data_IF_498017724142
#
_entry.id   IF_498017724142
#
_cell.length_a   1.000
_cell.length_b   1.000
_cell.length_c   1.000
_cell.angle_alpha   90.00
_cell.angle_beta   90.00
_cell.angle_gamma   90.00
#
_symmetry.space_group_name_H-M   'P 1'
#
loop_
_entity.id
_entity.type
_entity.pdbx_description
1 polymer ?
#
# COMPACT_ATOMS: atom_id res chain seq x y z
N UNK A 1 8.14 -6.82 26.50
CA UNK A 1 8.69 -6.33 24.83
C UNK A 1 8.03 -6.79 23.53
N UNK A 2 9.73 -7.11 23.50
CA UNK A 2 9.46 -8.04 22.27
C UNK A 2 8.29 -9.13 21.73
N UNK A 3 8.45 -9.64 22.61
CA UNK A 3 7.12 -10.99 22.25
C UNK A 3 5.92 -10.45 22.07
N UNK A 4 5.30 -9.08 22.21
CA UNK A 4 4.57 -8.69 21.91
C UNK A 4 4.38 -7.77 20.53
N UNK A 5 5.35 -7.23 20.18
CA UNK A 5 6.25 -6.53 18.29
C UNK A 5 5.83 -8.39 17.62
N UNK A 6 6.27 -9.16 18.13
CA UNK A 6 6.34 -10.50 17.09
C UNK A 6 4.79 -10.53 16.72
N UNK A 7 3.98 -10.89 17.88
CA UNK A 7 2.77 -11.47 17.82
C UNK A 7 1.90 -10.33 17.22
N UNK A 8 2.36 -9.31 17.14
CA UNK A 8 1.76 -8.27 16.19
C UNK A 8 2.12 -8.16 14.96
N UNK A 9 3.06 -8.64 14.72
CA UNK A 9 3.77 -8.56 13.41
C UNK A 9 3.17 -10.38 13.14
N UNK A 10 2.80 -11.32 13.14
CA UNK A 10 2.26 -12.48 12.85
C UNK A 10 1.34 -12.12 12.47
N UNK A 11 0.34 -11.05 13.45
CA UNK A 11 -1.21 -11.13 13.21
C UNK A 11 -1.43 -10.11 11.92
N UNK A 12 -0.44 -9.50 11.64
CA UNK A 12 -0.30 -8.47 10.28
C UNK A 12 -0.05 -9.36 9.26
N UNK A 13 0.46 -10.94 9.28
CA UNK A 13 0.75 -11.28 8.28
C UNK A 13 -0.33 -12.39 8.10
N UNK A 14 -1.79 -12.76 9.06
CA UNK A 14 -2.57 -13.57 9.07
C UNK A 14 -3.22 -12.69 8.24
N UNK A 15 -3.36 -11.09 8.36
CA UNK A 15 -4.66 -9.89 7.93
C UNK A 15 -4.08 -10.17 6.06
N UNK A 16 -3.05 -10.32 5.52
CA UNK A 16 -2.75 -11.05 4.24
C UNK A 16 -3.08 -12.12 3.86
N UNK A 17 -3.40 -12.95 4.77
CA UNK A 17 -4.02 -14.30 4.23
C UNK A 17 -2.85 -15.82 4.96
N UNK A 18 -1.92 -15.03 5.40
CA UNK A 18 -0.43 -16.04 5.57
C UNK A 18 -0.95 -17.55 6.40
N UNK A 19 -0.48 -18.37 6.80
CA UNK A 19 -1.07 -19.33 8.00
C UNK A 19 -0.14 -18.79 9.25
N UNK A 20 -0.58 -19.68 10.07
CA UNK A 20 -0.09 -19.22 11.23
C UNK A 20 1.69 -19.98 11.17
N UNK A 21 1.75 -21.18 10.56
CA UNK A 21 3.03 -22.25 10.68
C UNK A 21 4.03 -21.28 9.37
N UNK A 22 3.28 -21.04 8.74
CA UNK A 22 4.26 -20.31 7.42
C UNK A 22 4.69 -18.95 8.43
N UNK A 23 3.91 -18.00 9.04
CA UNK A 23 4.61 -16.83 9.45
C UNK A 23 5.52 -17.62 11.01
N UNK A 24 5.30 -18.43 11.60
CA UNK A 24 6.18 -18.37 12.44
C UNK A 24 7.41 -18.86 12.12
N UNK A 25 7.76 -19.77 10.68
CA UNK A 25 8.82 -20.04 10.45
C UNK A 25 9.33 -18.62 9.91
N UNK A 26 9.00 -17.87 9.24
CA UNK A 26 8.71 -16.69 8.42
C UNK A 26 9.53 -15.19 9.92
N UNK A 27 9.28 -15.23 10.99
CA UNK A 27 9.24 -14.57 12.43
C UNK A 27 11.21 -15.33 12.68
N UNK A 28 10.83 -16.73 12.66
CA UNK A 28 12.09 -17.52 13.20
C UNK A 28 13.31 -17.21 12.11
N UNK A 29 13.02 -16.96 11.07
CA UNK A 29 14.20 -16.52 10.09
C UNK A 29 14.68 -15.00 10.39
N UNK A 30 14.52 -14.06 11.76
CA UNK A 30 14.58 -12.97 12.10
C UNK A 30 14.20 -11.75 11.71
N UNK A 31 12.85 -12.54 11.33
CA UNK A 31 11.92 -11.51 10.52
C UNK A 31 10.53 -10.96 11.92
N UNK A 32 10.76 -10.23 13.17
CA UNK A 32 9.86 -10.61 14.09
C UNK A 32 9.24 -9.00 14.56
N UNK A 33 9.60 -8.04 13.64
CA UNK A 33 9.26 -6.91 13.45
C UNK A 33 8.64 -6.33 12.29
N UNK A 34 7.50 -5.45 12.12
CA UNK A 34 7.48 -4.66 11.11
C UNK A 34 8.57 -3.79 10.49
N UNK A 35 9.41 -3.02 11.52
CA UNK A 35 10.46 -2.36 11.09
C UNK A 35 11.87 -3.14 10.43
N UNK A 36 11.63 -4.27 10.59
CA UNK A 36 12.66 -5.44 10.26
C UNK A 36 12.74 -5.72 8.60
N UNK A 37 11.11 -5.05 7.97
CA UNK A 37 10.93 -5.63 6.93
C UNK A 37 11.32 -4.21 5.74
N UNK A 38 11.63 -3.10 6.48
CA UNK A 38 12.27 -1.46 5.65
C UNK A 38 13.52 -2.07 5.68
N UNK A 39 14.05 -2.65 6.04
CA UNK A 39 15.48 -2.78 6.08
C UNK A 39 16.02 -3.21 4.91
N UNK A 40 15.29 -4.37 4.60
CA UNK A 40 15.27 -5.29 3.87
C UNK A 40 15.23 -5.53 2.50
N UNK A 41 15.58 -5.34 1.56
CA UNK A 41 15.40 -5.53 -0.32
C UNK A 41 14.18 -6.43 -0.44
N UNK A 42 12.96 -6.27 -0.99
CA UNK A 42 12.00 -7.09 -2.21
C UNK A 42 12.89 -8.54 -2.41
N UNK A 43 13.87 -8.31 -2.99
CA UNK A 43 14.31 -9.82 -3.73
C UNK A 43 14.85 -10.23 -2.66
N UNK A 44 15.64 -9.58 -1.58
CA UNK A 44 15.75 -10.78 -0.58
C UNK A 44 14.17 -11.24 -0.06
N UNK A 45 13.36 -10.93 0.53
CA UNK A 45 12.40 -10.98 0.73
C UNK A 45 11.41 -12.68 -0.32
N UNK A 46 11.81 -12.12 -1.37
CA UNK A 46 11.45 -12.96 -2.45
C UNK A 46 12.27 -14.18 -2.42
N UNK A 47 13.50 -14.46 -1.89
CA UNK A 47 14.78 -14.96 -1.43
C UNK A 47 14.39 -16.08 -0.64
N UNK A 48 14.06 -15.21 0.83
CA UNK A 48 13.33 -15.87 1.83
C UNK A 48 12.46 -16.72 1.89
N UNK A 49 11.03 -16.47 0.87
CA UNK A 49 9.70 -17.04 0.89
C UNK A 49 10.53 -18.36 -0.28
N UNK A 50 11.29 -18.66 -1.21
CA UNK A 50 12.21 -19.49 -1.76
C UNK A 50 12.39 -20.68 -0.69
N UNK A 51 13.44 -19.93 -0.31
CA UNK A 51 14.28 -20.89 1.45
C UNK A 51 12.61 -21.88 1.91
N UNK A 52 11.93 -21.23 2.31
CA UNK A 52 10.36 -21.15 2.97
C UNK A 52 9.92 -22.15 2.48
N UNK A 53 10.10 -22.64 1.13
CA UNK A 53 8.82 -23.18 0.23
C UNK A 53 9.91 -24.46 -0.07
N UNK A 54 11.35 -24.45 0.16
CA UNK A 54 11.88 -25.65 -0.60
C UNK A 54 12.43 -26.56 0.98
N UNK A 55 12.27 -25.73 2.16
CA UNK A 55 12.29 -26.45 3.77
C UNK A 55 13.98 -25.93 3.81
N UNK A 56 14.36 -26.68 5.15
CA UNK A 56 15.49 -26.85 5.23
C UNK A 56 15.61 -28.52 5.58
N UNK A 57 16.66 -28.83 4.61
CA UNK A 57 17.27 -30.63 4.92
C UNK A 57 17.82 -30.49 6.19
N UNK A 58 17.51 -31.44 6.99
CA UNK A 58 18.16 -31.52 8.00
C UNK A 58 19.68 -31.83 8.25
N UNK A 59 20.64 -30.78 7.75
CA UNK A 59 21.98 -31.29 7.99
C UNK A 59 22.45 -32.04 8.94
N UNK A 60 22.81 -32.97 8.85
CA UNK A 60 23.54 -33.75 9.61
C UNK A 60 25.13 -33.03 10.20
N UNK A 61 24.75 -32.87 11.60
CA UNK A 61 26.30 -31.99 11.73
C UNK A 61 27.24 -33.31 11.52
N UNK A 62 28.62 -32.58 11.26
CA UNK A 62 29.66 -33.62 11.34
C UNK A 62 29.77 -33.59 12.62
N UNK A 63 29.96 -34.93 12.73
CA UNK A 63 30.70 -35.66 14.35
C UNK A 63 32.13 -35.02 14.21
N UNK A 64 31.84 -34.12 15.76
CA UNK A 64 32.89 -33.52 16.17
C UNK A 64 33.52 -35.15 16.45
N UNK A 65 35.38 -34.91 16.20
CA UNK A 65 36.03 -36.18 16.41
C UNK A 65 36.22 -36.29 18.05
N UNK A 66 35.51 -37.25 18.46
CA UNK A 66 35.23 -37.75 19.63
C UNK A 66 34.26 -37.73 20.33
N UNK A 67 32.83 -38.78 20.75
CA UNK A 67 32.31 -38.73 21.22
C UNK A 67 31.21 -39.89 20.67
N UNK A 68 30.73 -41.00 21.06
CA UNK A 68 29.37 -42.23 20.78
C UNK A 68 29.05 -41.87 21.44
N UNK A 69 27.83 -39.92 21.00
CA UNK A 69 25.89 -40.10 21.14
C UNK A 69 26.00 -39.21 19.63
N UNK A 70 25.25 -40.50 18.93
CA UNK A 70 24.32 -39.60 18.18
C UNK A 70 23.79 -38.84 18.21
N UNK A 71 23.88 -37.25 18.60
CA UNK A 71 22.76 -36.51 18.13
C UNK A 71 22.01 -36.54 17.06
N UNK A 72 20.87 -36.82 17.77
CA UNK A 72 19.85 -36.91 16.57
C UNK A 72 19.86 -35.32 16.08
N UNK A 73 20.14 -35.95 14.71
CA UNK A 73 19.81 -34.84 13.84
C UNK A 73 18.29 -33.64 13.76
N UNK A 74 18.52 -32.25 14.21
CA UNK A 74 17.26 -31.82 14.71
C UNK A 74 16.27 -31.86 13.20
N UNK A 75 14.82 -32.34 13.34
CA UNK A 75 14.49 -32.95 12.01
C UNK A 75 14.34 -31.07 11.46
N UNK A 76 14.73 -31.36 10.16
CA UNK A 76 14.28 -30.10 9.43
C UNK A 76 13.56 -30.01 8.91
N UNK A 77 12.92 -28.59 9.08
CA UNK A 77 11.33 -28.07 8.60
C UNK A 77 11.15 -28.17 7.48
N UNK A 78 9.83 -28.99 7.64
CA UNK A 78 9.10 -29.36 6.05
C UNK A 78 8.87 -28.11 5.50
N UNK A 79 9.21 -28.24 3.97
CA UNK A 79 8.64 -26.95 2.94
C UNK A 79 7.23 -26.44 3.33
N UNK A 80 6.94 -25.28 3.44
CA UNK A 80 5.55 -24.86 3.61
C UNK A 80 5.13 -24.09 1.96
N UNK A 81 4.38 -24.44 1.53
CA UNK A 81 3.87 -24.13 0.45
C UNK A 81 3.46 -22.36 0.43
N UNK A 82 4.45 -22.07 0.02
CA UNK A 82 4.04 -20.00 0.17
C UNK A 82 3.33 -19.96 -1.46
N UNK A 83 2.11 -19.73 -1.51
CA UNK A 83 1.81 -19.28 -2.84
C UNK A 83 2.16 -17.68 -3.19
N UNK A 84 2.05 -17.77 -4.66
CA UNK A 84 3.21 -16.77 -5.14
C UNK A 84 2.22 -15.17 -4.57
N UNK A 85 0.60 -15.08 -4.33
CA UNK A 85 -0.03 -14.11 -3.55
C UNK A 85 0.65 -13.76 -2.62
N UNK A 86 1.19 -14.48 -1.95
CA UNK A 86 1.65 -14.26 -0.15
C UNK A 86 2.95 -13.34 -0.38
N UNK A 87 3.58 -14.01 -0.96
CA UNK A 87 4.96 -13.03 -1.58
C UNK A 87 4.93 -11.71 -1.97
N UNK A 88 3.86 -11.58 -3.19
CA UNK A 88 3.61 -10.39 -3.79
C UNK A 88 2.65 -9.49 -2.41
N UNK A 89 1.98 -9.68 -1.82
CA UNK A 89 1.51 -9.20 -0.25
C UNK A 89 2.41 -9.03 0.69
N UNK A 90 3.18 -9.63 0.91
CA UNK A 90 4.67 -9.31 1.60
C UNK A 90 5.55 -8.04 1.19
N UNK A 91 5.33 -8.22 -0.32
CA UNK A 91 6.26 -7.02 -1.17
C UNK A 91 5.54 -5.74 -0.68
N UNK A 92 4.22 -6.10 -1.47
CA UNK A 92 3.53 -4.77 -0.87
C UNK A 92 3.58 -4.07 0.42
N UNK A 93 3.48 -5.15 1.63
CA UNK A 93 3.44 -4.52 3.13
C UNK A 93 4.93 -4.30 3.07
N UNK A 94 6.62 -4.50 2.70
CA UNK A 94 7.21 -3.83 2.70
C UNK A 94 7.04 -2.80 1.85
N UNK A 95 6.98 -2.49 0.52
CA UNK A 95 6.54 -1.16 0.34
C UNK A 95 5.59 0.19 1.38
N UNK A 96 4.41 -0.70 1.79
CA UNK A 96 3.69 -0.04 2.90
C UNK A 96 5.06 0.89 4.20
N UNK A 97 5.51 -0.18 5.03
CA UNK A 97 6.96 0.04 5.72
C UNK A 97 7.78 0.78 5.05
N UNK A 98 8.23 0.81 3.95
CA UNK A 98 9.17 1.55 3.25
C UNK A 98 8.64 3.33 3.30
N UNK A 99 7.17 3.64 2.96
CA UNK A 99 7.01 4.47 2.62
C UNK A 99 7.02 5.21 4.19
N UNK A 100 5.97 4.59 5.35
CA UNK A 100 5.94 5.42 6.75
C UNK A 100 7.39 5.60 7.14
N UNK A 101 8.40 4.66 6.61
CA UNK A 101 9.92 5.16 7.30
C UNK A 101 10.41 6.47 6.93
N UNK A 102 9.95 6.40 5.75
CA UNK A 102 10.14 7.45 4.63
C UNK A 102 9.95 9.07 5.04
N UNK A 103 8.71 8.93 5.55
CA UNK A 103 7.49 9.67 6.30
C UNK A 103 7.72 9.82 7.67
N UNK A 104 8.67 9.44 8.52
CA UNK A 104 9.02 9.70 9.69
C UNK A 104 7.47 9.15 10.36
N UNK A 105 6.61 8.55 10.08
CA UNK A 105 5.65 7.79 10.74
C UNK A 105 5.72 6.64 11.28
N UNK A 106 5.47 6.50 12.54
CA UNK A 106 5.84 5.45 13.21
C UNK A 106 5.27 3.93 12.63
N UNK A 107 6.04 3.12 12.77
CA UNK A 107 5.32 2.29 11.97
C UNK A 107 4.73 0.44 13.10
N UNK A 108 3.28 0.99 13.12
CA UNK A 108 2.07 -0.16 13.91
C UNK A 108 2.09 -1.11 13.73
N UNK A 109 1.81 -2.42 13.68
CA UNK A 109 1.17 -3.61 13.11
C UNK A 109 0.14 -3.18 12.77
N UNK A 110 -0.81 -2.60 13.70
CA UNK A 110 -2.01 -2.90 14.38
C UNK A 110 -2.79 -1.79 12.83
N UNK A 111 -2.03 -0.79 12.43
CA UNK A 111 -2.41 0.46 11.02
C UNK A 111 -2.18 -0.57 9.58
N UNK A 112 -1.79 -1.72 9.88
CA UNK A 112 -1.67 -2.42 8.37
C UNK A 112 -2.91 -3.47 8.21
N UNK A 113 -4.24 -2.66 7.81
CA UNK A 113 -5.08 -3.88 7.63
C UNK A 113 -4.96 -4.19 6.26
N UNK A 114 -6.03 -5.42 6.19
CA UNK A 114 -6.17 -5.84 4.70
C UNK A 114 -6.31 -4.95 3.72
N UNK A 115 -6.67 -3.98 4.08
CA UNK A 115 -7.58 -3.14 2.93
C UNK A 115 -6.38 -2.33 2.69
N UNK A 116 -5.57 -1.86 3.34
CA UNK A 116 -4.25 -1.16 3.27
C UNK A 116 -3.09 -2.20 2.57
N UNK A 117 -3.00 -3.58 2.88
CA UNK A 117 -1.92 -4.95 2.14
C UNK A 117 -2.53 -4.56 0.58
N UNK A 118 -3.97 -4.69 0.57
CA UNK A 118 -4.40 -4.43 -0.98
C UNK A 118 -4.23 -3.63 -1.52
N UNK A 119 -4.12 -2.33 -0.83
CA UNK A 119 -3.83 -1.23 -1.87
C UNK A 119 -2.44 -0.80 -2.15
N UNK A 120 -1.64 -1.49 -1.39
CA UNK A 120 -0.12 -1.69 -1.90
C UNK A 120 0.11 -2.53 -2.62
N UNK A 121 -0.59 -3.63 -2.60
CA UNK A 121 -1.02 -5.05 -4.32
C UNK A 121 -0.90 -4.27 -4.88
N UNK A 122 -2.04 -3.89 -5.08
CA UNK A 122 -2.72 -2.80 -6.07
C UNK A 122 -1.56 -1.96 -6.40
N UNK A 123 -1.16 -0.97 -5.93
CA UNK A 123 -0.01 -0.02 -6.23
C UNK A 123 1.70 -0.64 -7.32
N UNK A 124 1.82 -1.92 -6.59
CA UNK A 124 2.57 -3.12 -7.29
C UNK A 124 2.23 -3.56 -8.64
N UNK A 125 1.51 -3.74 -8.92
CA UNK A 125 0.54 -4.24 -9.83
C UNK A 125 0.80 -3.31 -10.48
N UNK A 126 0.07 -1.85 -11.00
CA UNK A 126 0.35 -0.93 -11.54
C UNK A 126 1.75 -0.54 -12.13
N UNK A 127 2.57 -0.53 -10.94
CA UNK A 127 4.43 -0.13 -11.25
C UNK A 127 4.70 -1.46 -12.03
N UNK A 128 4.10 -2.46 -12.10
CA UNK A 128 4.68 -3.21 -12.82
C UNK A 128 4.49 -3.25 -14.05
N UNK A 129 2.81 -3.44 -13.91
CA UNK A 129 2.27 -3.12 -15.89
C UNK A 129 3.03 -1.44 -16.20
N UNK A 130 3.22 -0.48 -16.25
CA UNK A 130 3.88 0.83 -16.17
C UNK A 130 5.14 0.55 -16.90
N UNK A 131 6.23 -0.84 -15.59
CA UNK A 131 7.25 -0.76 -16.73
C UNK A 131 7.08 -1.82 -18.09
N UNK A 132 6.33 -2.74 -18.11
CA UNK A 132 6.23 -3.22 -19.10
C UNK A 132 5.49 -3.01 -20.26
N UNK A 133 6.36 -2.77 -21.34
CA UNK A 133 5.72 -2.24 -22.85
C UNK A 133 4.69 -3.43 -23.58
N UNK A 134 3.81 -2.71 -24.22
CA UNK A 134 2.44 -3.76 -24.96
C UNK A 134 3.00 -3.92 -26.71
N UNK A 135 2.06 -4.19 -27.72
CA UNK A 135 2.49 -4.35 -28.63
C UNK A 135 2.50 -2.88 -29.05
N UNK A 136 2.31 -2.09 -28.98
CA UNK A 136 2.54 -0.23 -30.03
C UNK A 136 3.70 0.47 -28.87
N UNK A 137 4.43 -0.47 -27.97
CA UNK A 137 5.22 0.41 -26.95
C UNK A 137 4.67 1.19 -26.11
N UNK A 138 3.22 1.09 -26.02
CA UNK A 138 2.45 1.73 -24.91
C UNK A 138 2.50 1.08 -23.87
N UNK A 139 2.72 1.69 -22.73
CA UNK A 139 2.71 0.62 -20.97
C UNK A 139 1.81 0.07 -21.06
N UNK A 140 1.58 -1.34 -20.42
CA UNK A 140 0.44 -2.16 -20.16
C UNK A 140 -0.22 -1.35 -19.32
N UNK A 141 -0.03 -0.57 -18.25
CA UNK A 141 -0.88 0.47 -16.97
C UNK A 141 -2.58 1.04 -17.64
N UNK A 142 -2.37 0.89 -19.31
CA UNK A 142 -3.22 1.71 -19.79
C UNK A 142 -4.79 0.93 -19.97
N UNK A 143 -4.76 -0.74 -19.81
CA UNK A 143 -5.59 -1.42 -19.96
C UNK A 143 -6.60 -1.38 -18.32
N UNK A 144 -5.63 -0.86 -17.21
CA UNK A 144 -5.98 -0.76 -15.86
C UNK A 144 -6.50 0.61 -15.35
N UNK A 145 -6.78 1.50 -16.19
CA UNK A 145 -7.06 2.55 -16.04
C UNK A 145 -8.74 2.33 -15.73
N UNK A 146 -8.64 3.14 -14.36
CA UNK A 146 -10.32 3.19 -13.76
C UNK A 146 -11.36 4.55 -14.99
N UNK A 147 -11.16 4.85 -15.97
CA UNK A 147 -11.89 5.46 -16.78
C UNK A 147 -11.82 5.11 -18.23
N UNK A 148 -13.26 5.07 -18.80
CA UNK A 148 -13.15 4.07 -20.17
C UNK A 148 -12.69 4.60 -21.30
N UNK A 149 -13.40 6.07 -20.88
CA UNK A 149 -12.93 7.35 -21.81
C UNK A 149 -11.83 7.67 -22.09
N UNK A 150 -11.61 7.63 -23.38
CA UNK A 150 -10.27 8.36 -23.94
C UNK A 150 -10.19 10.02 -24.15
N UNK A 151 -8.73 10.37 -23.28
CA UNK A 151 -8.78 11.87 -22.90
C UNK A 151 -9.14 12.81 -24.08
N UNK A 152 -9.79 13.93 -24.20
CA UNK A 152 -9.89 14.95 -24.65
C UNK A 152 -8.94 15.72 -25.82
N UNK A 153 -9.28 15.37 -26.73
CA UNK A 153 -7.81 16.30 -27.39
C UNK A 153 -7.02 17.27 -27.18
N UNK A 154 -7.53 18.04 -26.36
CA UNK A 154 -7.04 19.29 -25.82
C UNK A 154 -6.44 18.91 -24.46
N UNK A 155 -6.25 18.04 -23.64
CA UNK A 155 -5.88 17.82 -22.94
C UNK A 155 -4.20 18.23 -22.83
N UNK A 156 -4.11 19.10 -21.92
CA UNK A 156 -2.19 19.12 -21.49
C UNK A 156 -2.17 17.56 -20.69
N UNK A 157 -0.89 17.49 -21.06
CA UNK A 157 0.00 16.13 -20.22
C UNK A 157 1.17 16.40 -19.76
N UNK A 158 1.09 16.37 -18.21
CA UNK A 158 2.62 17.06 -17.69
C UNK A 158 3.22 15.87 -18.43
N UNK A 159 3.45 14.68 -18.86
CA UNK A 159 4.69 13.59 -19.21
C UNK A 159 4.19 13.08 -20.42
N UNK A 160 4.78 12.35 -21.15
CA UNK A 160 4.66 11.57 -22.62
C UNK A 160 4.13 10.67 -21.91
N UNK A 161 4.30 8.93 -20.87
CA UNK A 161 3.78 8.65 -20.32
C UNK A 161 2.40 8.20 -19.97
N UNK A 162 2.22 9.35 -19.45
CA UNK A 162 0.71 9.63 -19.15
C UNK A 162 -0.28 9.96 -20.61
N UNK A 163 0.49 10.96 -21.16
CA UNK A 163 -0.59 11.11 -22.61
C UNK A 163 -0.74 9.41 -23.37
N UNK A 164 0.18 8.75 -23.41
CA UNK A 164 0.42 7.56 -24.34
C UNK A 164 -0.95 6.49 -23.32
N UNK A 165 -0.91 6.61 -22.00
CA UNK A 165 -2.00 5.48 -21.67
C UNK A 165 -2.88 6.68 -21.78
N UNK A 166 -3.55 7.61 -21.58
CA UNK A 166 -5.01 8.09 -21.79
C UNK A 166 -4.87 8.45 -22.86
N UNK A 167 -4.53 8.55 -24.05
CA UNK A 167 -5.13 8.75 -25.41
C UNK A 167 -5.06 7.34 -25.79
N UNK A 168 -4.32 6.08 -25.43
CA UNK A 168 -4.60 4.54 -26.16
C UNK A 168 -6.37 4.17 -25.78
N UNK A 169 -7.05 3.74 -26.65
CA UNK A 169 -8.44 3.61 -26.62
C UNK A 169 -8.18 1.65 -26.27
N UNK A 170 -9.55 1.98 -25.54
CA UNK A 170 -9.53 -0.12 -25.23
C UNK A 170 -10.18 -0.74 -26.08
N UNK A 171 -10.04 -0.55 -27.17
CA UNK A 171 -10.59 -1.06 -28.26
C UNK A 171 -9.50 -1.53 -29.14
N UNK A 172 -9.55 -2.43 -30.04
CA UNK A 172 -9.02 -3.24 -30.99
C UNK A 172 -7.80 -4.62 -30.57
N UNK A 173 -6.98 -4.76 -31.17
CA UNK A 173 -6.44 -5.94 -31.03
C UNK A 173 -5.33 -6.00 -30.73
N UNK A 174 -4.75 -4.40 -30.55
CA UNK A 174 -3.82 -4.09 -29.43
C UNK A 174 -4.19 -4.17 -28.07
N UNK A 175 -5.71 -4.11 -27.91
CA UNK A 175 -6.07 -3.92 -26.45
C UNK A 175 -6.36 -5.47 -26.01
N UNK A 176 -6.81 -5.74 -27.33
CA UNK A 176 -6.86 -7.78 -26.81
C UNK A 176 -5.68 -8.51 -26.30
N UNK A 177 -4.43 -8.33 -26.85
CA UNK A 177 -3.09 -8.74 -26.59
C UNK A 177 -2.32 -8.21 -25.35
N UNK A 178 -3.12 -6.91 -25.18
CA UNK A 178 -2.37 -6.18 -23.85
C UNK A 178 -3.33 -6.81 -22.56
N UNK A 179 -4.85 -6.89 -22.41
CA UNK A 179 -5.76 -7.52 -21.95
C UNK A 179 -5.15 -8.91 -21.83
N UNK A 180 -5.17 -9.80 -22.72
CA UNK A 180 -4.47 -11.18 -22.22
C UNK A 180 -3.37 -10.76 -21.44
N UNK A 181 -2.45 -9.94 -21.86
CA UNK A 181 -0.84 -9.95 -21.23
C UNK A 181 -1.29 -9.84 -19.55
N UNK A 182 -2.32 -8.80 -19.01
CA UNK A 182 -3.06 -8.68 -17.91
C UNK A 182 -3.66 -10.10 -17.37
N UNK A 183 -4.05 -10.19 -18.04
CA UNK A 183 -4.88 -11.39 -17.65
C UNK A 183 -3.89 -12.73 -16.84
N UNK A 184 -3.40 -13.00 -17.92
CA UNK A 184 -1.58 -13.76 -17.25
C UNK A 184 -1.29 -13.41 -15.79
N UNK A 185 -0.95 -12.35 -15.42
CA UNK A 185 -0.15 -11.58 -14.56
C UNK A 185 -1.25 -11.76 -12.82
N UNK A 186 -2.73 -11.50 -13.15
CA UNK A 186 -3.54 -11.73 -12.27
C UNK A 186 -3.74 -13.16 -12.21
N UNK A 187 -3.69 -13.61 -12.97
CA UNK A 187 -3.62 -15.28 -13.39
C UNK A 187 -3.08 -15.80 -12.20
N UNK A 188 -1.60 -15.52 -12.07
CA UNK A 188 -0.57 -15.75 -11.14
C UNK A 188 -0.47 -15.41 -9.94
N UNK A 189 -1.25 -14.33 -9.89
CA UNK A 189 -1.27 -13.42 -8.08
C UNK A 189 -2.61 -14.49 -7.92
N UNK A 190 -3.85 -14.68 -8.14
CA UNK A 190 -4.66 -15.19 -8.21
C UNK A 190 -5.25 -16.79 -7.55
N UNK A 191 -3.82 -17.61 -8.45
CA UNK A 191 -4.41 -19.07 -8.41
C UNK A 191 -3.91 -19.44 -6.84
N UNK A 192 -4.49 -20.37 -6.75
CA UNK A 192 -4.28 -21.10 -5.25
C UNK A 192 -4.62 -20.37 -4.24
N UNK A 193 -5.04 -18.81 -4.23
CA UNK A 193 -5.58 -17.75 -3.14
C UNK A 193 -6.97 -17.42 -3.15
N UNK A 194 -7.90 -17.29 -2.02
CA UNK A 194 -9.34 -17.23 -1.98
C UNK A 194 -10.08 -16.17 -3.02
N UNK A 195 -8.95 -15.50 -3.64
CA UNK A 195 -9.14 -14.34 -4.38
C UNK A 195 -9.74 -14.80 -5.77
N UNK A 196 -9.18 -16.30 -6.05
CA UNK A 196 -9.24 -17.07 -7.37
C UNK A 196 -10.65 -16.79 -8.01
N UNK A 197 -11.72 -17.40 -6.52
CA UNK A 197 -13.33 -17.19 -6.94
C UNK A 197 -14.39 -15.93 -8.16
N UNK A 198 -13.59 -14.73 -7.70
CA UNK A 198 -14.01 -13.46 -8.26
C UNK A 198 -13.53 -13.50 -9.35
N UNK A 199 -12.20 -14.22 -9.97
CA UNK A 199 -11.35 -13.89 -10.90
C UNK A 199 -11.76 -15.12 -12.39
N UNK A 200 -11.45 -16.24 -11.83
CA UNK A 200 -12.43 -17.74 -12.10
C UNK A 200 -13.20 -17.39 -13.26
N UNK A 201 -14.48 -16.41 -13.68
CA UNK A 201 -15.32 -16.40 -14.72
C UNK A 201 -14.83 -15.85 -15.81
N UNK A 202 -13.76 -14.74 -15.71
CA UNK A 202 -12.99 -14.11 -16.38
C UNK A 202 -11.80 -14.79 -17.42
N UNK A 203 -11.90 -16.38 -17.43
CA UNK A 203 -10.69 -16.81 -17.82
C UNK A 203 -10.82 -17.29 -19.30
N UNK A 204 -12.56 -17.66 -19.63
CA UNK A 204 -12.63 -17.85 -20.95
C UNK A 204 -12.54 -16.71 -22.04
N UNK A 205 -12.64 -15.62 -21.66
CA UNK A 205 -12.42 -14.69 -22.54
C UNK A 205 -11.05 -14.12 -22.08
N UNK A 206 -10.20 -14.58 -21.21
CA UNK A 206 -8.76 -13.88 -20.99
C UNK A 206 -8.85 -12.48 -20.77
N UNK A 207 -9.89 -11.87 -19.96
CA UNK A 207 -10.01 -10.59 -19.71
C UNK A 207 -9.60 -9.92 -18.29
N UNK A 208 -8.31 -9.65 -18.42
CA UNK A 208 -7.55 -8.83 -17.37
C UNK A 208 -7.49 -8.08 -17.06
N UNK A 209 -8.50 -7.09 -17.18
CA UNK A 209 -9.33 -5.96 -17.02
C UNK A 209 -10.56 -5.64 -16.25
N UNK A 210 -11.15 -6.55 -16.80
CA UNK A 210 -12.76 -7.10 -16.25
C UNK A 210 -11.92 -7.83 -14.93
N UNK A 211 -11.18 -8.90 -14.78
CA UNK A 211 -10.77 -9.69 -13.19
C UNK A 211 -10.32 -8.16 -12.50
N UNK A 212 -9.37 -7.65 -12.98
CA UNK A 212 -8.57 -6.35 -12.22
C UNK A 212 -10.00 -5.44 -11.08
N UNK A 213 -11.06 -5.21 -12.26
CA UNK A 213 -12.43 -4.31 -11.56
C UNK A 213 -12.70 -5.06 -10.98
N UNK A 214 -13.18 -6.41 -11.15
CA UNK A 214 -13.74 -7.25 -10.00
C UNK A 214 -13.07 -7.24 -8.69
N UNK A 215 -11.29 -7.49 -8.77
CA UNK A 215 -10.93 -7.40 -7.33
C UNK A 215 -11.09 -6.13 -6.74
N UNK A 216 -10.96 -4.56 -7.54
CA UNK A 216 -11.41 -3.77 -6.50
C UNK A 216 -12.62 -3.63 -6.24
N UNK A 217 -13.65 -3.78 -6.70
CA UNK A 217 -14.73 -3.46 -6.60
C UNK A 217 -14.90 -4.90 -5.07
N UNK A 218 -14.26 -5.79 -4.87
CA UNK A 218 -15.02 -6.66 -3.33
C UNK A 218 -13.83 -6.26 -2.89
N UNK A 219 -12.35 -5.73 -3.10
CA UNK A 219 -11.70 -5.36 -1.82
C UNK A 219 -11.69 -3.62 -1.44
N UNK A 220 -12.02 -3.24 -2.40
CA UNK A 220 -12.17 -1.59 -2.27
C UNK A 220 -14.24 -1.21 -2.15
N UNK A 221 -14.79 -2.17 -2.10
CA UNK A 221 -16.19 -2.21 -1.41
C UNK A 221 -16.80 -0.96 -0.53
N UNK A 222 -18.12 -0.42 -0.95
CA UNK A 222 -18.11 0.98 -0.52
C UNK A 222 -18.08 0.82 0.97
N UNK A 223 -17.97 0.05 1.76
CA UNK A 223 -17.74 0.04 3.29
C UNK A 223 -16.57 0.19 3.64
N UNK A 224 -15.75 -0.04 2.96
CA UNK A 224 -14.07 -0.09 3.22
C UNK A 224 -13.70 1.90 2.83
N UNK A 225 -14.47 2.20 2.21
CA UNK A 225 -14.22 3.44 1.55
C UNK A 225 -14.85 4.61 2.44
N UNK A 226 -16.00 4.11 2.69
CA UNK A 226 -17.04 4.58 3.82
C UNK A 226 -16.12 5.07 5.08
N UNK A 227 -15.61 3.78 5.60
CA UNK A 227 -14.36 3.86 6.86
C UNK A 227 -12.99 4.54 6.76
N UNK A 228 -12.22 4.53 5.80
CA UNK A 228 -11.42 5.34 5.33
C UNK A 228 -12.08 6.82 5.27
N UNK A 229 -13.06 7.35 4.83
CA UNK A 229 -13.93 8.33 4.75
C UNK A 229 -13.83 8.79 6.10
N UNK A 230 -14.95 7.86 6.59
CA UNK A 230 -14.86 8.35 8.07
C UNK A 230 -14.00 8.54 9.29
N UNK A 231 -12.58 7.95 8.76
CA UNK A 231 -11.31 7.79 9.28
C UNK A 231 -11.07 9.61 9.63
N UNK A 232 -10.72 9.18 8.25
CA UNK A 232 -10.13 10.96 7.44
C UNK A 232 -11.09 12.37 7.69
N UNK A 233 -12.35 12.07 8.32
CA UNK A 233 -13.44 13.21 8.91
C UNK A 233 -12.81 13.42 10.13
N UNK A 234 -12.97 11.58 11.42
CA UNK A 234 -12.23 11.76 12.40
C UNK A 234 -10.92 12.77 12.88
N UNK A 235 -10.09 12.23 11.89
CA UNK A 235 -8.73 13.15 11.84
C UNK A 235 -9.17 14.57 12.05
N UNK A 236 -9.78 14.86 10.95
CA UNK A 236 -9.97 16.44 10.33
C UNK A 236 -10.82 17.15 11.62
N UNK A 237 -11.54 16.34 12.27
CA UNK A 237 -12.37 17.30 13.26
C UNK A 237 -11.53 16.76 14.87
N UNK A 238 -11.31 15.95 15.35
CA UNK A 238 -10.38 15.50 16.48
C UNK A 238 -8.88 16.21 16.65
N UNK A 239 -7.92 16.54 15.63
CA UNK A 239 -6.64 16.82 15.58
C UNK A 239 -6.96 18.50 15.62
N UNK A 240 -6.56 18.61 17.20
CA UNK A 240 -6.13 19.87 17.48
C UNK A 240 -4.50 19.97 17.45
N UNK A 241 -3.80 21.09 17.49
CA UNK A 241 -2.57 21.50 17.74
C UNK A 241 -3.13 22.59 19.36
N UNK A 242 -2.15 22.06 20.53
CA UNK A 242 -2.30 22.84 21.53
C UNK A 242 -0.76 23.17 21.92
N UNK A 243 0.07 23.05 20.62
CA UNK A 243 1.13 23.75 21.63
C UNK A 243 2.10 22.33 21.15
N UNK A 244 4.00 23.15 21.54
CA UNK A 244 4.83 21.56 21.20
C UNK A 244 4.86 20.49 22.36
N UNK A 245 4.31 19.17 22.04
CA UNK A 245 4.34 18.02 22.44
C UNK A 245 5.69 17.45 23.11
N UNK A 246 5.96 16.23 23.86
CA UNK A 246 7.09 15.48 23.70
C UNK A 246 6.79 14.51 22.58
N UNK A 247 5.94 14.20 22.30
CA UNK A 247 5.79 13.11 21.34
C UNK A 247 4.72 13.67 19.87
N UNK A 248 4.23 15.08 19.97
CA UNK A 248 3.53 15.56 18.97
C UNK A 248 3.82 16.99 18.82
N UNK A 249 4.75 17.09 17.64
CA UNK A 249 5.34 18.28 16.95
C UNK A 249 4.11 18.86 15.89
N UNK A 250 4.50 20.04 15.24
CA UNK A 250 3.90 21.17 14.11
C UNK A 250 4.22 19.59 12.80
N UNK A 251 5.19 19.21 12.82
CA UNK A 251 5.21 18.51 11.67
C UNK A 251 4.29 17.48 11.61
N UNK A 252 4.05 16.80 12.64
CA UNK A 252 3.02 15.75 12.83
C UNK A 252 1.95 15.55 12.97
N UNK A 253 1.01 17.04 13.27
CA UNK A 253 0.04 17.60 12.78
C UNK A 253 -0.15 18.05 11.37
N UNK A 254 0.79 18.50 10.71
CA UNK A 254 0.70 18.64 9.41
C UNK A 254 0.59 17.70 8.61
N UNK A 255 1.38 16.66 8.69
CA UNK A 255 1.31 15.32 8.14
C UNK A 255 0.23 14.70 8.50
N UNK A 256 -0.36 14.63 9.77
CA UNK A 256 -1.49 14.22 9.82
C UNK A 256 -2.83 14.96 8.88
N UNK A 257 -2.85 15.70 9.02
CA UNK A 257 -4.00 17.01 8.07
C UNK A 257 -3.62 16.66 6.94
N UNK A 258 -2.52 16.70 5.97
CA UNK A 258 -1.93 16.68 4.63
C UNK A 258 -2.47 15.07 4.14
N UNK A 259 -2.01 14.09 5.20
CA UNK A 259 -2.80 12.61 4.77
C UNK A 259 -4.35 12.33 4.30
N UNK A 260 -5.05 13.44 5.51
CA UNK A 260 -6.59 13.33 5.52
C UNK A 260 -6.93 13.54 4.39
N UNK A 261 -6.64 14.75 3.51
CA UNK A 261 -7.02 15.86 3.05
C UNK A 261 -6.50 14.93 1.70
N UNK A 262 -5.58 14.71 1.24
CA UNK A 262 -5.13 13.47 0.15
C UNK A 262 -5.86 12.14 0.31
N UNK A 263 -6.51 11.26 1.69
CA UNK A 263 -7.22 10.17 1.50
C UNK A 263 -8.80 10.70 0.86
N UNK A 264 -9.25 11.91 1.29
CA UNK A 264 -10.73 12.43 0.92
C UNK A 264 -10.11 12.84 -0.92
N UNK A 265 -9.47 13.42 -1.23
CA UNK A 265 -9.41 13.40 -2.49
C UNK A 265 -8.89 12.53 -3.65
N UNK A 266 -8.22 11.36 -3.21
CA UNK A 266 -8.22 10.27 -4.10
C UNK A 266 -9.90 9.92 -3.93
N UNK A 267 -11.12 10.34 -2.94
CA UNK A 267 -11.74 9.67 -3.15
C UNK A 267 -13.08 10.45 -3.94
N UNK A 268 -12.52 11.49 -4.28
CA UNK A 268 -13.24 12.83 -5.06
C UNK A 268 -14.76 13.15 -4.42
N UNK A 269 -14.37 13.73 -2.75
CA UNK A 269 -15.02 14.29 -2.40
C UNK A 269 -14.61 15.53 -1.93
N UNK A 270 -15.04 16.89 -2.49
CA UNK A 270 -14.59 18.12 -2.51
C UNK A 270 -15.85 18.44 -1.36
N UNK A 271 -14.73 18.99 -0.14
CA UNK A 271 -15.15 19.18 0.72
C UNK A 271 -16.36 20.48 0.30
N UNK A 272 -17.58 20.32 0.44
CA UNK A 272 -18.77 21.35 -0.16
C UNK A 272 -19.21 22.27 1.20
N UNK A 273 -18.50 22.25 2.27
CA UNK A 273 -18.86 22.38 3.76
C UNK A 273 -19.22 21.22 4.64
N UNK A 274 -18.44 20.75 5.45
CA UNK A 274 -19.24 19.88 6.67
C UNK A 274 -20.53 20.48 7.42
N UNK A 275 -21.63 19.68 7.00
CA UNK A 275 -22.74 20.10 7.69
C UNK A 275 -22.83 20.23 9.21
N UNK A 276 -22.48 21.02 9.81
CA UNK A 276 -23.15 21.33 11.32
C UNK A 276 -21.48 21.44 12.06
N UNK A 277 -20.34 21.20 12.15
CA UNK A 277 -19.46 21.64 13.15
C UNK A 277 -18.33 22.80 12.38
N UNK A 278 -18.01 23.68 14.03
CA UNK A 278 -16.98 24.43 13.70
C UNK A 278 -15.22 23.86 13.01
N UNK A 279 -14.91 24.14 11.95
CA UNK A 279 -13.35 23.76 11.74
C UNK A 279 -13.16 24.95 12.15
N UNK A 280 -12.23 25.05 12.97
CA UNK A 280 -11.13 25.51 13.68
C UNK A 280 -10.97 26.55 12.43
N UNK A 281 -10.96 27.66 11.87
CA UNK A 281 -10.19 28.74 11.56
C UNK A 281 -8.87 28.46 10.64
N UNK A 282 -8.04 27.18 11.52
CA UNK A 282 -7.03 26.99 10.71
C UNK A 282 -6.93 25.47 9.75
N UNK A 283 -7.59 25.02 10.13
CA UNK A 283 -8.49 23.51 8.67
C UNK A 283 -8.73 24.57 7.79
N UNK A 284 -9.45 25.12 7.28
CA UNK A 284 -9.93 26.13 6.29
C UNK A 284 -8.93 26.43 5.78
N UNK A 285 -8.22 27.61 6.86
CA UNK A 285 -7.12 28.28 5.43
C UNK A 285 -6.12 26.89 5.06
N UNK A 286 -5.31 26.27 6.03
CA UNK A 286 -4.85 24.95 5.00
C UNK A 286 -5.48 24.52 4.18
N UNK A 287 -6.28 24.29 4.49
CA UNK A 287 -7.47 23.87 2.99
C UNK A 287 -6.98 24.39 1.62
N UNK A 288 -7.39 25.66 1.80
CA UNK A 288 -7.06 26.91 1.25
C UNK A 288 -6.01 27.18 0.46
N UNK A 289 -5.15 27.04 1.36
CA UNK A 289 -3.75 27.18 1.10
C UNK A 289 -3.14 26.15 -0.02
N UNK A 290 -3.70 24.58 0.69
CA UNK A 290 -3.47 23.40 -0.23
C UNK A 290 -3.83 23.47 -1.58
N UNK A 291 -5.21 24.08 -1.79
CA UNK A 291 -5.57 24.09 -2.94
C UNK A 291 -4.67 24.83 -3.94
N UNK A 292 -4.09 26.18 -3.64
CA UNK A 292 -3.76 27.15 -4.37
C UNK A 292 -2.48 26.92 -4.36
N UNK A 293 -1.24 25.66 -4.30
CA UNK A 293 -0.22 26.08 -3.71
C UNK A 293 0.41 25.05 -4.64
N UNK A 294 -0.61 24.22 -5.89
CA UNK A 294 -0.22 23.81 -6.85
C UNK A 294 1.17 24.48 -7.66
N UNK A 295 1.29 25.99 -7.21
CA UNK A 295 2.84 26.65 -7.60
C UNK A 295 3.30 27.73 -6.81
N UNK A 296 3.11 27.23 -5.17
CA UNK A 296 4.00 28.18 -4.52
C UNK A 296 5.09 27.49 -3.69
N UNK A 297 5.95 28.17 -3.84
CA UNK A 297 7.26 27.34 -3.05
C UNK A 297 6.93 27.33 -1.47
N UNK A 298 7.56 26.51 -0.43
CA UNK A 298 7.35 26.16 1.12
C UNK A 298 7.64 27.06 1.97
N UNK A 299 8.84 28.09 1.46
CA UNK A 299 8.63 29.66 2.37
C UNK A 299 7.75 30.38 2.45
N UNK A 300 7.02 30.50 1.64
CA UNK A 300 5.51 31.54 1.58
C UNK A 300 4.32 31.11 2.72
N UNK A 301 4.62 29.49 2.70
CA UNK A 301 3.78 29.19 3.70
C UNK A 301 3.82 28.66 5.30
N UNK A 302 5.18 29.46 5.34
CA UNK A 302 5.67 29.26 6.85
C UNK A 302 5.85 31.54 7.21
N UNK A 303 5.63 31.84 6.28
CA UNK A 303 5.27 33.81 6.73
C UNK A 303 4.03 33.56 7.10
N UNK A 304 2.81 32.94 6.13
CA UNK A 304 1.86 33.12 6.37
C UNK A 304 1.08 32.24 7.96
N UNK A 305 1.59 31.48 8.34
CA UNK A 305 1.56 30.80 9.33
C UNK A 305 2.18 31.71 10.69
N UNK A 306 2.98 32.68 10.54
CA UNK A 306 3.25 33.26 12.02
C UNK A 306 2.96 34.45 11.77
N UNK A 307 1.82 34.74 10.61
CA UNK A 307 0.54 35.96 11.06
C UNK A 307 -0.08 35.36 11.81
N UNK A 308 -0.44 34.31 11.46
CA UNK A 308 -1.94 34.03 11.81
C UNK A 308 -1.93 33.90 13.50
N UNK A 309 -0.88 33.52 14.09
CA UNK A 309 -0.68 33.35 15.43
C UNK A 309 -0.78 34.73 16.11
N UNK A 310 -0.37 35.17 15.61
CA UNK A 310 -0.11 36.93 16.06
C UNK A 310 -1.40 37.60 16.21
N UNK A 311 -2.58 37.03 15.22
CA UNK A 311 -3.99 37.32 15.24
C UNK A 311 -4.48 37.13 16.43
N UNK A 312 -4.26 35.55 16.98
CA UNK A 312 -5.13 34.85 17.89
C UNK A 312 -4.57 35.20 19.29
N UNK A 313 -3.74 36.19 19.44
CA UNK A 313 -3.02 36.87 20.98
C UNK A 313 -4.13 37.99 21.14
N UNK A 314 -4.68 38.34 19.93
CA UNK A 314 -4.99 39.51 20.40
C UNK A 314 -6.86 39.44 21.20
N UNK A 315 -7.56 38.54 20.78
CA UNK A 315 -8.70 38.20 21.25
C UNK A 315 -9.53 38.03 22.75
N UNK A 316 -7.43 38.35 23.37
CA UNK A 316 -8.64 37.41 24.99
C UNK A 316 -7.93 39.78 25.66
N UNK A 317 -8.94 40.45 26.02
CA UNK A 317 -9.84 40.97 27.01
C UNK A 317 -10.81 40.98 27.13
#
# INVERSE_FOLDING_TARGET
MAADGANAFRGALGRIGWSVPAANVFTNKGFDAMDSLGLVTCDRLKDICKIIRRGTDGVASVPAAGGNAAVAAAPGTPGIAIPMMWEYKLSGMHLWVSERLRQGTPVVAADFTAAIGNLYTRKLLVNYLSSVTGVNKVPLDYVVRKDDNVAAPDTEFETEHEKLVLLTPHTGTAFDKGNGKVWIQVKQLTVNGPAWTYVAPFEKKRDGRGAVKALNSHYEADAVMSKSKAAAFDVLEHTTYTGERRNFGMEKYTNALSMAFQTLDTYGETLTECPGRRMSSCAITIAQILRCSRDVTVSYLMTCLVDIQCTRMEIHV
#
